data_IF_328956297898
#
_entry.id   IF_328956297898
#
_cell.length_a   1.000
_cell.length_b   1.000
_cell.length_c   1.000
_cell.angle_alpha   90.00
_cell.angle_beta   90.00
_cell.angle_gamma   90.00
#
_symmetry.space_group_name_H-M   'P 1'
#
loop_
_entity.id
_entity.type
_entity.pdbx_description
1 polymer ?
#
# COMPACT_ATOMS: atom_id res chain seq x y z
N UNK A 1 -52.77 8.41 -50.13
CA UNK A 1 -53.57 7.54 -48.92
C UNK A 1 -51.76 7.01 -48.06
N UNK A 2 -51.98 7.34 -46.37
CA UNK A 2 -51.38 6.89 -45.75
C UNK A 2 -49.89 6.86 -45.70
N UNK A 3 -48.88 7.53 -45.15
CA UNK A 3 -47.71 7.23 -44.79
C UNK A 3 -47.69 6.02 -43.31
N UNK A 4 -46.97 5.28 -43.63
CA UNK A 4 -46.58 4.29 -42.53
C UNK A 4 -45.23 4.63 -42.22
N UNK A 5 -45.37 5.07 -40.72
CA UNK A 5 -44.20 5.38 -40.03
C UNK A 5 -43.37 4.12 -39.46
N UNK A 6 -42.13 3.66 -39.37
CA UNK A 6 -42.06 2.70 -39.09
C UNK A 6 -40.69 2.89 -37.73
N UNK A 7 -41.49 3.15 -36.60
CA UNK A 7 -41.00 3.29 -35.29
C UNK A 7 -39.99 1.88 -35.09
N UNK A 8 -38.80 2.10 -35.30
CA UNK A 8 -37.59 1.41 -34.68
C UNK A 8 -37.33 1.45 -33.16
N UNK A 9 -37.76 0.50 -32.37
CA UNK A 9 -37.86 0.78 -31.07
C UNK A 9 -36.40 0.23 -30.66
N UNK A 10 -35.32 0.56 -30.53
CA UNK A 10 -34.37 0.22 -30.06
C UNK A 10 -33.88 0.15 -28.63
N UNK A 11 -34.46 -0.95 -28.34
CA UNK A 11 -34.41 -1.83 -26.50
C UNK A 11 -32.54 -1.98 -26.28
N UNK A 12 -32.12 -0.76 -26.23
CA UNK A 12 -30.92 -0.95 -25.08
C UNK A 12 -30.93 -1.53 -23.99
N UNK A 13 -30.82 -2.41 -24.17
CA UNK A 13 -30.59 -3.48 -22.66
C UNK A 13 -29.31 -2.75 -22.17
N UNK A 14 -28.86 -2.21 -21.47
CA UNK A 14 -28.40 -2.08 -20.11
C UNK A 14 -28.28 -2.76 -19.41
N UNK A 15 -27.26 -3.79 -19.93
CA UNK A 15 -27.19 -5.20 -19.19
C UNK A 15 -25.86 -4.18 -17.97
N UNK A 16 -26.41 -3.56 -16.67
CA UNK A 16 -25.92 -3.34 -15.43
C UNK A 16 -24.98 -4.97 -15.11
N UNK A 17 -23.77 -4.50 -15.59
CA UNK A 17 -23.08 -5.32 -15.07
C UNK A 17 -22.76 -4.68 -13.11
N UNK A 18 -22.85 -6.28 -12.83
CA UNK A 18 -23.10 -5.85 -11.29
C UNK A 18 -21.62 -6.63 -10.95
N UNK A 19 -21.02 -5.66 -11.29
CA UNK A 19 -19.34 -6.32 -10.79
C UNK A 19 -19.34 -6.65 -8.98
N UNK A 20 -19.79 -8.12 -9.46
CA UNK A 20 -19.93 -8.85 -7.96
C UNK A 20 -18.54 -9.15 -7.37
N UNK A 21 -18.41 -8.70 -5.87
CA UNK A 21 -17.33 -9.29 -5.26
C UNK A 21 -17.17 -10.16 -5.21
N UNK A 22 -15.93 -10.62 -5.10
CA UNK A 22 -15.31 -12.04 -5.53
C UNK A 22 -15.90 -13.41 -4.23
N UNK A 23 -16.44 -13.70 -5.23
CA UNK A 23 -17.16 -15.18 -4.92
C UNK A 23 -16.12 -16.49 -4.91
N UNK A 24 -14.99 -16.51 -5.52
CA UNK A 24 -14.14 -17.54 -5.79
C UNK A 24 -13.08 -16.84 -5.88
N UNK A 25 -12.06 -17.08 -4.62
CA UNK A 25 -10.71 -16.70 -4.80
C UNK A 25 -9.49 -18.02 -5.09
N UNK A 26 -8.84 -17.71 -6.52
CA UNK A 26 -7.75 -18.61 -6.90
C UNK A 26 -6.12 -18.44 -6.17
N UNK A 27 -6.50 -19.74 -5.71
CA UNK A 27 -5.12 -20.42 -4.64
C UNK A 27 -3.89 -20.98 -5.37
N UNK A 28 -2.73 -20.88 -5.03
CA UNK A 28 -1.99 -21.97 -5.43
C UNK A 28 -2.01 -22.57 -3.71
N UNK A 29 -1.90 -23.75 -3.88
CA UNK A 29 -1.59 -24.87 -2.82
C UNK A 29 0.37 -25.26 -2.88
N UNK A 30 0.57 -25.00 -2.22
CA UNK A 30 2.14 -24.98 -1.91
C UNK A 30 2.59 -26.34 -1.18
N UNK A 31 3.56 -27.05 -1.64
CA UNK A 31 4.02 -28.10 -0.87
C UNK A 31 5.38 -28.39 -0.83
N UNK A 32 6.17 -29.04 -0.49
CA UNK A 32 7.35 -29.62 -0.33
C UNK A 32 7.83 -30.53 -1.01
N UNK A 33 8.11 -30.31 -2.40
CA UNK A 33 8.40 -31.02 -3.54
C UNK A 33 9.85 -32.22 -3.17
N UNK A 34 10.45 -32.13 -1.91
CA UNK A 34 11.83 -32.97 -1.71
C UNK A 34 13.23 -31.80 -2.52
N UNK A 35 14.12 -31.98 -1.30
CA UNK A 35 15.10 -31.78 -1.99
C UNK A 35 15.39 -30.06 -2.28
N UNK A 36 14.42 -29.27 -1.86
CA UNK A 36 14.46 -28.17 -1.46
C UNK A 36 13.80 -27.15 -2.57
N UNK A 37 12.92 -27.79 -3.50
CA UNK A 37 12.08 -27.30 -4.42
C UNK A 37 10.86 -27.44 -4.17
N UNK A 38 9.74 -26.32 -4.50
CA UNK A 38 8.37 -26.06 -4.30
C UNK A 38 7.54 -26.33 -5.16
N UNK A 39 6.85 -27.04 -4.82
CA UNK A 39 5.53 -27.36 -6.13
C UNK A 39 4.49 -26.45 -5.82
N UNK A 40 4.10 -26.47 -7.14
CA UNK A 40 2.60 -25.38 -6.91
C UNK A 40 1.59 -26.04 -7.70
N UNK A 41 0.32 -26.28 -6.95
CA UNK A 41 -0.88 -26.98 -7.49
C UNK A 41 -2.48 -26.22 -7.44
N UNK A 42 -3.13 -25.86 -8.56
CA UNK A 42 -3.77 -25.17 -8.57
C UNK A 42 -5.22 -25.54 -7.10
N UNK A 43 -5.70 -24.23 -6.48
CA UNK A 43 -6.50 -24.43 -5.67
C UNK A 43 -7.83 -23.26 -5.49
N UNK A 44 -8.81 -23.39 -4.71
CA UNK A 44 -9.58 -22.45 -4.57
C UNK A 44 -10.21 -22.65 -3.34
N UNK A 45 -10.69 -21.31 -3.09
CA UNK A 45 -11.92 -20.59 -1.90
C UNK A 45 -12.91 -19.61 -2.57
N UNK A 46 -14.27 -20.89 -1.94
CA UNK A 46 -15.25 -20.55 -1.92
C UNK A 46 -15.81 -19.50 -0.68
N UNK A 47 -16.04 -18.20 -0.80
CA UNK A 47 -16.34 -17.41 0.37
C UNK A 47 -17.86 -17.29 0.75
N UNK A 48 -18.98 -17.38 -0.32
CA UNK A 48 -20.04 -17.19 -0.47
C UNK A 48 -20.86 -18.36 0.22
N UNK A 49 -21.54 -17.76 1.40
CA UNK A 49 -22.80 -18.68 2.11
C UNK A 49 -24.07 -18.27 1.33
N UNK A 50 -24.17 -18.46 0.65
CA UNK A 50 -25.64 -18.70 -0.43
C UNK A 50 -26.43 -19.93 -0.26
N UNK A 51 -27.42 -20.30 -0.83
CA UNK A 51 -28.30 -21.25 -1.13
C UNK A 51 -27.93 -21.82 -2.55
N UNK A 52 -27.34 -20.90 -3.20
CA UNK A 52 -26.92 -21.55 -4.70
C UNK A 52 -25.93 -22.32 -4.66
N UNK A 53 -26.39 -23.72 -5.06
CA UNK A 53 -24.86 -24.58 -5.82
C UNK A 53 -23.64 -24.03 -5.77
N UNK A 54 -22.43 -24.62 -5.02
CA UNK A 54 -21.33 -24.41 -5.40
C UNK A 54 -21.05 -23.96 -6.83
N UNK A 55 -19.82 -23.50 -7.69
CA UNK A 55 -19.83 -23.60 -8.24
C UNK A 55 -18.61 -25.02 -8.67
N UNK A 56 -19.09 -25.42 -10.16
CA UNK A 56 -18.41 -27.17 -10.39
C UNK A 56 -17.01 -26.65 -11.11
N UNK A 57 -15.98 -27.25 -10.01
CA UNK A 57 -14.69 -27.57 -10.39
C UNK A 57 -13.95 -28.92 -10.60
N UNK A 58 -13.94 -29.66 -11.81
CA UNK A 58 -13.58 -30.57 -11.73
C UNK A 58 -12.15 -30.67 -12.11
N UNK A 59 -11.59 -29.88 -12.40
CA UNK A 59 -10.34 -29.49 -12.33
C UNK A 59 -9.45 -29.06 -11.22
N UNK A 60 -10.23 -29.21 -10.05
CA UNK A 60 -9.71 -29.46 -8.46
C UNK A 60 -10.01 -30.31 -7.74
N UNK A 61 -8.75 -31.20 -7.47
CA UNK A 61 -9.16 -32.25 -6.05
C UNK A 61 -9.93 -31.34 -4.88
N UNK A 62 -11.01 -32.10 -4.54
CA UNK A 62 -11.84 -31.98 -3.01
C UNK A 62 -10.97 -31.01 -1.71
N UNK A 63 -9.88 -31.32 -1.65
CA UNK A 63 -8.71 -30.87 -0.86
C UNK A 63 -8.40 -30.13 -0.82
N UNK A 64 -8.41 -29.22 -2.28
CA UNK A 64 -8.13 -28.25 -2.81
C UNK A 64 -9.11 -27.09 -3.12
N UNK A 65 -10.27 -27.48 -3.23
CA UNK A 65 -11.44 -26.40 -3.27
C UNK A 65 -12.17 -26.90 -1.88
N UNK A 66 -12.25 -25.29 -1.21
CA UNK A 66 -12.70 -25.32 0.27
C UNK A 66 -13.66 -24.64 0.37
N UNK A 67 -14.89 -24.79 0.61
CA UNK A 67 -16.48 -24.19 0.75
C UNK A 67 -15.38 -23.55 2.38
N UNK A 68 -15.63 -21.64 2.67
CA UNK A 68 -15.29 -21.43 4.14
C UNK A 68 -16.28 -20.67 4.63
N UNK A 69 -16.54 -21.53 5.51
CA UNK A 69 -17.25 -21.38 6.86
C UNK A 69 -16.37 -20.78 8.25
N UNK A 70 -17.03 -19.04 7.73
CA UNK A 70 -16.32 -17.99 9.04
C UNK A 70 -16.92 -17.79 9.89
N UNK A 71 -17.00 -18.35 11.19
CA UNK A 71 -18.11 -18.09 12.01
C UNK A 71 -17.56 -16.76 12.48
N UNK A 72 -16.65 -16.14 13.05
CA UNK A 72 -16.13 -14.70 13.04
C UNK A 72 -16.22 -13.75 12.43
N UNK A 73 -16.74 -13.93 11.04
CA UNK A 73 -17.37 -13.03 10.21
C UNK A 73 -16.05 -12.60 9.64
N UNK A 74 -14.97 -12.58 10.27
CA UNK A 74 -13.49 -11.50 9.82
C UNK A 74 -13.04 -11.51 8.68
N UNK A 75 -12.89 -12.85 7.77
CA UNK A 75 -12.40 -13.14 6.33
C UNK A 75 -13.24 -12.25 5.23
N UNK A 76 -14.94 -12.73 6.13
CA UNK A 76 -15.96 -12.00 4.89
C UNK A 76 -15.99 -10.87 4.82
N UNK A 77 -15.93 -10.38 6.33
CA UNK A 77 -15.49 -9.00 6.32
C UNK A 77 -14.65 -8.14 5.94
N UNK A 78 -13.05 -8.66 5.81
CA UNK A 78 -12.29 -8.12 4.75
C UNK A 78 -12.80 -7.92 3.86
N UNK A 79 -12.92 -8.36 2.90
CA UNK A 79 -13.80 -8.30 0.99
C UNK A 79 -14.85 -7.71 1.38
N UNK A 80 -15.86 -7.03 2.23
CA UNK A 80 -16.11 -6.19 2.32
C UNK A 80 -16.00 -4.66 1.70
N UNK A 81 -14.44 -3.92 2.12
CA UNK A 81 -13.70 -2.96 1.92
C UNK A 81 -12.87 -3.53 0.66
N UNK A 82 -13.10 -4.58 0.10
CA UNK A 82 -12.48 -4.69 -1.47
C UNK A 82 -12.85 -3.76 -2.41
N UNK A 83 -12.20 -3.22 -2.93
CA UNK A 83 -12.57 -2.86 -4.26
C UNK A 83 -13.63 -3.34 -5.15
N UNK A 84 -14.43 -3.52 -5.58
CA UNK A 84 -15.31 -4.16 -6.81
C UNK A 84 -14.92 -4.70 -7.67
N UNK A 85 -13.51 -3.81 -9.00
CA UNK A 85 -12.91 -3.75 -9.88
C UNK A 85 -11.51 -3.77 -9.57
N UNK A 86 -11.27 -3.99 -8.45
CA UNK A 86 -9.82 -4.10 -8.00
C UNK A 86 -9.55 -5.72 -8.36
N UNK A 87 -8.53 -6.13 -9.33
CA UNK A 87 -8.24 -7.41 -9.23
C UNK A 87 -7.98 -8.37 -8.02
N UNK A 88 -7.94 -9.90 -8.15
CA UNK A 88 -8.25 -10.68 -7.40
C UNK A 88 -7.12 -10.97 -6.53
N UNK A 89 -7.01 -11.26 -5.40
CA UNK A 89 -5.84 -10.76 -4.46
C UNK A 89 -5.08 -12.34 -4.76
N UNK A 90 -3.73 -11.95 -4.30
CA UNK A 90 -2.66 -13.41 -4.71
C UNK A 90 -2.65 -14.29 -3.21
N UNK A 91 -3.23 -15.77 -4.00
CA UNK A 91 -3.61 -16.22 -2.99
C UNK A 91 -2.79 -17.67 -2.65
N UNK A 92 -2.23 -18.07 -1.62
CA UNK A 92 -1.38 -19.66 -1.03
C UNK A 92 -1.71 -19.68 -0.12
N UNK A 93 -1.94 -21.14 -0.39
CA UNK A 93 -2.50 -22.23 1.00
C UNK A 93 -1.78 -22.89 1.07
N UNK A 94 -1.08 -23.31 2.26
CA UNK A 94 0.00 -24.62 2.08
C UNK A 94 -0.43 -25.18 3.80
N UNK A 95 0.14 -26.85 4.01
CA UNK A 95 -0.15 -26.98 5.32
C UNK A 95 0.75 -26.55 6.74
N UNK A 96 -0.34 -25.91 7.39
CA UNK A 96 -0.14 -25.93 8.73
C UNK A 96 -0.14 -26.62 9.97
N UNK A 97 1.18 -26.69 11.01
CA UNK A 97 1.72 -27.81 12.13
C UNK A 97 1.35 -26.66 13.34
N UNK A 98 0.09 -26.97 14.09
CA UNK A 98 -0.28 -26.32 15.14
C UNK A 98 1.48 -26.36 16.41
N UNK A 99 2.04 -25.60 16.62
CA UNK A 99 3.45 -25.60 17.36
C UNK A 99 3.72 -24.34 18.20
N UNK A 100 4.09 -24.53 19.53
CA UNK A 100 4.37 -23.48 20.18
C UNK A 100 5.15 -22.69 19.67
N UNK A 101 4.71 -21.33 20.21
CA UNK A 101 5.79 -20.07 19.53
C UNK A 101 7.60 -20.07 19.89
N UNK A 102 8.19 -20.13 19.18
CA UNK A 102 9.51 -20.40 19.78
C UNK A 102 10.25 -19.73 20.14
N UNK A 103 9.91 -17.93 20.55
CA UNK A 103 10.25 -16.61 21.00
C UNK A 103 9.62 -17.25 22.75
N UNK A 104 10.88 -16.89 24.13
CA UNK A 104 11.00 -17.57 25.28
C UNK A 104 9.73 -16.80 25.86
N UNK A 105 9.42 -15.19 25.42
CA UNK A 105 8.84 -14.27 26.17
C UNK A 105 7.15 -14.52 25.30
N UNK A 106 6.98 -15.67 24.68
CA UNK A 106 5.67 -16.14 24.60
C UNK A 106 5.27 -17.28 25.43
N UNK A 107 6.25 -17.85 25.73
CA UNK A 107 6.31 -19.09 26.48
C UNK A 107 4.84 -19.54 27.68
N UNK A 108 4.51 -18.72 28.41
CA UNK A 108 3.25 -18.04 29.18
C UNK A 108 1.62 -18.17 28.34
N UNK A 109 1.79 -18.49 26.91
CA UNK A 109 0.87 -18.85 25.89
C UNK A 109 0.63 -20.04 26.08
N UNK A 110 1.36 -20.96 26.89
CA UNK A 110 1.62 -22.57 26.26
C UNK A 110 2.19 -22.93 27.37
N UNK A 111 1.59 -23.23 29.04
CA UNK A 111 1.79 -23.09 29.80
C UNK A 111 2.34 -24.95 29.92
N UNK A 112 1.18 -25.62 29.45
CA UNK A 112 1.08 -27.24 29.18
C UNK A 112 2.19 -27.58 28.34
N UNK A 113 3.21 -28.96 29.35
CA UNK A 113 3.97 -29.82 28.48
C UNK A 113 3.12 -30.61 27.38
N UNK A 114 1.69 -30.69 27.23
CA UNK A 114 1.22 -31.84 26.40
C UNK A 114 0.28 -30.73 24.81
N UNK A 115 0.36 -31.42 23.59
CA UNK A 115 -0.48 -30.43 22.64
C UNK A 115 -1.86 -30.97 23.33
N UNK A 116 -2.69 -29.90 23.27
CA UNK A 116 -4.07 -30.21 23.00
C UNK A 116 -4.83 -30.89 22.57
N UNK A 117 -5.86 -31.81 22.48
CA UNK A 117 -6.22 -32.93 21.72
C UNK A 117 -7.10 -31.95 20.58
N UNK A 118 -7.64 -30.15 20.94
CA UNK A 118 -8.63 -29.51 20.17
C UNK A 118 -7.74 -29.28 18.73
N UNK A 119 -6.30 -29.56 18.74
CA UNK A 119 -6.05 -29.04 17.69
C UNK A 119 -5.51 -30.38 16.71
N UNK A 120 -6.32 -31.73 16.99
CA UNK A 120 -5.98 -32.67 16.19
C UNK A 120 -6.71 -32.61 15.00
N UNK A 121 -6.00 -32.98 13.64
CA UNK A 121 -6.52 -32.91 12.54
C UNK A 121 -5.59 -32.04 11.76
N UNK A 122 -6.02 -32.83 10.19
CA UNK A 122 -4.95 -31.35 9.20
C UNK A 122 -5.38 -30.14 9.37
N UNK A 123 -4.18 -29.50 9.47
CA UNK A 123 -4.28 -27.78 9.58
C UNK A 123 -4.43 -27.06 8.24
N UNK A 124 -4.40 -25.33 7.48
CA UNK A 124 -4.46 -25.23 5.90
C UNK A 124 -3.91 -23.75 6.76
N UNK A 125 -2.90 -22.62 6.21
CA UNK A 125 -2.70 -21.66 6.13
C UNK A 125 -2.58 -21.39 4.73
N UNK A 126 -3.68 -20.16 4.64
CA UNK A 126 -3.82 -19.44 3.61
C UNK A 126 -3.52 -17.71 3.93
N UNK A 127 -2.94 -17.42 3.03
CA UNK A 127 -2.18 -16.29 2.97
C UNK A 127 -2.67 -15.38 1.69
N UNK A 128 -3.03 -14.05 1.78
CA UNK A 128 -3.58 -13.15 0.94
C UNK A 128 -3.18 -11.94 0.93
N UNK A 129 -2.83 -11.76 -0.71
CA UNK A 129 -1.89 -10.42 -0.40
C UNK A 129 -2.47 -9.70 -1.79
N UNK A 130 -2.40 -8.11 -1.87
CA UNK A 130 -3.14 -6.78 -2.62
C UNK A 130 -2.50 -5.63 -2.52
N UNK A 131 -2.71 -4.84 -2.57
CA UNK A 131 -2.39 -3.21 -2.56
C UNK A 131 -3.97 -2.67 -1.62
N UNK A 132 -4.83 -3.77 -1.13
CA UNK A 132 -5.79 -3.24 -0.62
C UNK A 132 -6.00 -4.40 0.88
N UNK A 133 -6.02 -5.53 0.78
CA UNK A 133 -5.72 -6.20 1.65
C UNK A 133 -4.48 -6.78 1.89
N UNK A 134 -3.91 -7.16 3.15
CA UNK A 134 -2.86 -8.27 3.16
C UNK A 134 -3.55 -9.13 4.72
N UNK A 135 -3.74 -10.46 4.38
CA UNK A 135 -4.06 -11.12 5.30
C UNK A 135 -3.98 -12.78 5.96
N UNK A 136 -4.23 -13.35 6.79
CA UNK A 136 -3.47 -14.37 7.04
C UNK A 136 -4.80 -15.31 8.01
N UNK A 137 -5.27 -16.37 7.37
CA UNK A 137 -6.22 -17.49 7.74
C UNK A 137 -5.48 -18.81 8.04
N UNK A 138 -5.97 -19.26 9.45
CA UNK A 138 -6.19 -20.86 9.94
C UNK A 138 -7.14 -21.47 9.45
N UNK A 139 -7.14 -22.44 8.85
CA UNK A 139 -8.58 -22.99 8.05
C UNK A 139 -8.27 -24.43 8.83
N UNK A 140 -9.37 -25.30 9.11
CA UNK A 140 -9.22 -26.49 9.69
C UNK A 140 -10.57 -27.28 8.51
N UNK A 141 -10.23 -27.73 7.79
CA UNK A 141 -10.72 -28.83 6.92
C UNK A 141 -11.92 -29.62 7.68
N UNK A 142 -12.59 -29.83 7.27
CA UNK A 142 -13.67 -31.00 7.58
C UNK A 142 -12.48 -32.40 6.96
N UNK A 143 -13.38 -33.44 7.68
CA UNK A 143 -12.53 -34.48 7.26
C UNK A 143 -13.47 -35.51 6.34
N UNK A 144 -14.43 -35.20 5.85
CA UNK A 144 -14.92 -36.17 4.81
C UNK A 144 -15.66 -34.69 3.92
N UNK A 145 -15.58 -34.45 2.61
CA UNK A 145 -16.24 -33.56 1.53
C UNK A 145 -17.64 -34.12 1.64
N UNK A 146 -18.15 -32.62 1.42
CA UNK A 146 -19.56 -32.76 1.33
C UNK A 146 -20.25 -33.36 -0.01
N UNK A 147 -21.13 -34.73 -0.10
CA UNK A 147 -21.03 -35.22 -0.97
C UNK A 147 -22.95 -34.11 -1.66
N UNK A 148 -22.23 -33.86 -3.01
CA UNK A 148 -23.75 -32.81 -3.98
C UNK A 148 -23.85 -31.69 -3.72
N UNK A 149 -24.54 -30.60 -4.91
CA UNK A 149 -24.29 -30.90 -5.96
C UNK A 149 -22.39 -30.93 -6.29
N UNK A 150 -21.80 -30.55 -6.02
CA UNK A 150 -20.21 -30.49 -6.05
C UNK A 150 -19.35 -31.42 -5.23
N UNK A 151 -18.33 -31.89 -5.26
CA UNK A 151 -17.08 -32.32 -4.44
C UNK A 151 -16.30 -31.29 -4.14
N UNK A 152 -17.09 -30.59 -2.83
CA UNK A 152 -16.43 -29.15 -2.16
C UNK A 152 -16.17 -29.43 -0.51
N UNK A 153 -14.67 -29.41 -0.33
CA UNK A 153 -14.39 -29.66 1.53
C UNK A 153 -15.21 -28.44 2.24
N UNK A 154 -15.92 -28.71 3.07
CA UNK A 154 -15.93 -27.63 4.17
C UNK A 154 -14.32 -27.17 5.23
N UNK A 155 -14.12 -25.80 5.31
CA UNK A 155 -13.08 -25.42 6.15
C UNK A 155 -13.38 -24.67 6.96
N UNK A 156 -13.31 -24.83 8.30
CA UNK A 156 -13.44 -22.92 9.47
C UNK A 156 -12.65 -22.69 9.28
N UNK A 157 -12.58 -21.16 9.14
CA UNK A 157 -11.69 -20.27 9.91
C UNK A 157 -11.60 -19.89 11.45
N UNK A 158 -10.52 -20.42 11.58
CA UNK A 158 -10.38 -20.86 13.36
C UNK A 158 -9.60 -19.61 13.87
N UNK A 159 -8.21 -18.87 12.99
CA UNK A 159 -8.10 -17.94 13.26
C UNK A 159 -7.82 -17.08 12.27
N UNK A 160 -8.37 -15.56 11.93
CA UNK A 160 -8.18 -14.63 10.70
C UNK A 160 -7.14 -13.61 11.46
N UNK A 161 -6.06 -12.69 10.92
CA UNK A 161 -5.22 -12.08 10.21
C UNK A 161 -5.58 -10.98 9.41
N UNK A 162 -5.33 -9.59 10.13
CA UNK A 162 -5.87 -9.10 8.30
C UNK A 162 -5.43 -7.32 8.51
N UNK A 163 -5.05 -7.00 7.78
CA UNK A 163 -5.29 -5.13 7.61
C UNK A 163 -5.75 -4.73 5.97
N UNK A 164 -6.69 -3.60 6.03
CA UNK A 164 -6.39 -3.09 5.10
C UNK A 164 -6.04 -1.82 4.44
N UNK A 165 -5.10 -2.01 5.06
CA UNK A 165 -3.40 -1.00 4.62
C UNK A 165 -2.24 -1.44 4.61
N UNK A 166 -2.17 -2.43 3.47
CA UNK A 166 -1.11 -3.13 3.47
C UNK A 166 0.47 -2.56 2.64
N UNK A 167 -0.30 -1.13 2.12
CA UNK A 167 1.48 -0.63 1.66
C UNK A 167 1.00 1.01 2.44
N UNK A 168 0.76 1.08 3.31
CA UNK A 168 0.97 2.48 4.17
C UNK A 168 2.13 3.64 3.90
N UNK A 169 1.52 4.84 3.40
CA UNK A 169 2.10 5.65 2.69
C UNK A 169 1.74 7.38 3.52
N UNK A 170 2.88 7.26 4.63
CA UNK A 170 2.97 7.86 5.84
C UNK A 170 3.98 9.44 5.08
N UNK A 171 3.74 10.63 5.23
CA UNK A 171 4.33 11.78 5.71
C UNK A 171 5.39 11.67 6.45
N UNK A 172 6.43 12.37 6.00
CA UNK A 172 7.60 11.79 6.83
C UNK A 172 7.51 13.21 8.03
N UNK A 173 7.69 12.65 9.88
CA UNK A 173 7.31 13.33 10.15
C UNK A 173 5.88 13.03 11.18
N UNK A 174 4.94 12.76 10.44
CA UNK A 174 3.99 12.04 11.51
C UNK A 174 4.26 10.89 11.91
N UNK A 175 2.94 10.48 12.41
CA UNK A 175 2.86 9.35 12.86
C UNK A 175 2.23 8.30 12.08
N UNK A 176 2.89 6.87 12.25
CA UNK A 176 2.27 5.90 11.33
C UNK A 176 1.37 5.28 11.97
N UNK A 177 0.34 4.50 11.50
CA UNK A 177 -0.95 3.70 12.44
C UNK A 177 -0.78 2.63 10.94
N UNK A 178 -0.36 1.95 11.66
CA UNK A 178 -0.58 0.45 10.81
C UNK A 178 -1.23 -0.67 11.45
N UNK A 179 -2.95 -0.62 10.60
CA UNK A 179 -4.17 -0.93 10.82
C UNK A 179 -3.64 -3.00 11.26
N UNK A 180 -3.98 -3.32 12.24
CA UNK A 180 -4.30 -4.89 12.19
C UNK A 180 -5.34 -5.26 12.87
N UNK A 181 -5.87 -5.97 12.18
CA UNK A 181 -7.12 -6.66 13.07
C UNK A 181 -7.11 -8.45 12.64
N UNK A 182 -7.93 -8.87 14.06
CA UNK A 182 -7.74 -10.34 14.09
C UNK A 182 -8.98 -10.68 14.24
N UNK A 183 -9.22 -11.46 14.57
CA UNK A 183 -10.05 -12.59 15.05
C UNK A 183 -10.02 -14.50 15.18
N UNK A 184 -10.87 -14.79 16.39
CA UNK A 184 -10.54 -16.11 16.98
C UNK A 184 -11.78 -16.60 17.03
N UNK A 185 -12.10 -18.01 16.78
CA UNK A 185 -12.98 -18.87 16.95
C UNK A 185 -12.50 -20.19 17.98
N UNK A 186 -12.92 -20.39 19.34
CA UNK A 186 -12.51 -21.30 20.16
C UNK A 186 -12.78 -22.84 19.43
N UNK A 187 -11.79 -23.56 20.01
CA UNK A 187 -12.39 -24.93 19.39
C UNK A 187 -13.26 -25.56 19.83
N UNK A 188 -13.38 -25.71 21.39
CA UNK A 188 -14.18 -26.44 22.08
C UNK A 188 -15.21 -25.28 22.33
N UNK A 189 -16.82 -25.29 22.24
CA UNK A 189 -17.16 -24.21 23.31
C UNK A 189 -17.36 -24.86 24.41
N UNK A 190 -16.99 -26.05 25.01
CA UNK A 190 -16.57 -26.55 26.58
C UNK A 190 -15.24 -26.41 26.86
N UNK A 191 -14.85 -25.53 27.75
CA UNK A 191 -13.65 -25.38 28.17
C UNK A 191 -14.01 -26.19 29.62
N UNK A 192 -13.37 -27.06 30.04
CA UNK A 192 -13.16 -27.18 31.69
C UNK A 192 -12.51 -26.69 32.31
N UNK A 193 -12.65 -25.11 32.83
CA UNK A 193 -12.02 -24.68 33.60
C UNK A 193 -10.74 -23.93 33.11
N UNK A 194 -10.87 -22.32 33.07
CA UNK A 194 -10.68 -21.24 33.84
C UNK A 194 -10.88 -20.18 32.48
N UNK A 195 -11.88 -19.43 33.70
CA UNK A 195 -12.32 -18.03 33.72
C UNK A 195 -12.91 -18.05 31.90
N UNK A 196 -14.49 -17.39 32.24
CA UNK A 196 -15.18 -17.33 30.64
C UNK A 196 -14.61 -15.84 30.09
N UNK A 197 -14.24 -15.95 28.71
CA UNK A 197 -13.87 -14.62 28.29
C UNK A 197 -12.72 -15.03 27.16
N UNK A 198 -12.39 -13.94 26.72
CA UNK A 198 -11.54 -14.55 25.56
C UNK A 198 -9.80 -14.92 25.82
N UNK A 199 -9.18 -16.13 25.38
CA UNK A 199 -7.80 -16.46 25.78
C UNK A 199 -6.86 -15.10 25.72
N UNK A 200 -5.56 -15.28 26.52
CA UNK A 200 -4.30 -14.50 26.40
C UNK A 200 -4.02 -14.73 25.06
N UNK A 201 -3.67 -13.52 24.14
CA UNK A 201 -2.72 -13.30 23.16
C UNK A 201 -1.36 -12.75 22.89
N UNK A 202 -0.67 -13.04 22.01
CA UNK A 202 0.76 -12.20 21.92
C UNK A 202 1.08 -11.74 20.47
N UNK A 203 0.90 -10.31 20.84
CA UNK A 203 1.29 -9.70 19.41
C UNK A 203 2.61 -9.37 19.21
N UNK A 204 3.50 -9.13 18.19
CA UNK A 204 4.45 -9.36 17.36
C UNK A 204 5.35 -8.76 16.68
N UNK A 205 5.59 -7.25 16.85
CA UNK A 205 5.71 -6.66 15.10
C UNK A 205 7.16 -6.32 15.02
N UNK A 206 8.17 -6.73 14.10
CA UNK A 206 9.44 -6.66 13.41
C UNK A 206 9.17 -5.92 12.23
N UNK A 207 10.21 -5.40 12.02
CA UNK A 207 10.96 -4.42 10.73
C UNK A 207 12.28 -5.22 9.99
N UNK A 208 11.51 -6.04 8.74
CA UNK A 208 12.19 -6.32 7.93
C UNK A 208 13.07 -5.50 6.86
N UNK A 209 14.91 -5.26 7.22
CA UNK A 209 15.72 -4.55 6.95
C UNK A 209 16.45 -5.36 6.28
N UNK A 210 17.13 -5.70 4.84
CA UNK A 210 18.37 -5.85 4.41
C UNK A 210 18.49 -7.40 4.74
N UNK A 211 17.21 -8.05 5.03
CA UNK A 211 17.39 -9.47 5.56
C UNK A 211 17.21 -10.00 6.88
N UNK A 212 17.53 -8.88 7.51
CA UNK A 212 17.58 -8.98 9.08
C UNK A 212 16.32 -8.27 9.84
N UNK A 213 15.43 -9.18 10.53
CA UNK A 213 14.01 -8.55 11.08
C UNK A 213 14.79 -8.18 12.69
N UNK A 214 14.28 -7.15 12.70
CA UNK A 214 13.89 -6.27 13.78
C UNK A 214 12.69 -6.62 14.71
N UNK A 215 12.81 -7.14 15.61
CA UNK A 215 11.73 -6.74 16.77
C UNK A 215 11.28 -5.11 17.23
N UNK A 216 10.57 -5.08 17.17
CA UNK A 216 9.85 -3.73 17.46
C UNK A 216 8.98 -3.50 18.65
N UNK A 217 7.70 -4.26 18.76
CA UNK A 217 7.09 -4.09 19.95
C UNK A 217 6.66 -5.87 19.64
N UNK A 218 6.90 -6.06 21.30
CA UNK A 218 6.09 -7.37 21.44
C UNK A 218 5.17 -7.09 22.91
N UNK A 219 3.99 -8.00 23.05
CA UNK A 219 2.92 -7.41 23.96
C UNK A 219 2.13 -9.55 24.20
N UNK A 220 1.77 -9.08 25.69
CA UNK A 220 0.71 -10.55 25.97
C UNK A 220 -0.17 -9.67 26.63
N UNK A 221 -1.62 -9.33 26.20
CA UNK A 221 -2.61 -8.98 26.74
C UNK A 221 -3.35 -10.65 27.50
N UNK A 222 -3.29 -10.33 28.95
CA UNK A 222 -4.44 -11.10 29.52
C UNK A 222 -3.00 -11.95 30.39
N UNK A 223 -1.70 -11.96 30.03
CA UNK A 223 -0.42 -12.62 30.73
C UNK A 223 0.23 -11.34 31.33
N UNK A 224 0.50 -11.82 32.62
CA UNK A 224 1.90 -10.96 33.34
C UNK A 224 3.24 -11.56 33.31
N UNK A 225 3.60 -11.08 31.88
CA UNK A 225 4.95 -11.64 31.57
C UNK A 225 6.47 -10.65 31.17
N UNK A 226 7.29 -10.83 31.28
CA UNK A 226 8.18 -10.08 30.80
C UNK A 226 8.35 -10.32 29.47
N UNK A 227 8.10 -8.73 28.50
CA UNK A 227 8.51 -8.98 27.53
C UNK A 227 9.43 -8.17 26.97
N UNK A 228 10.01 -8.40 25.56
CA UNK A 228 11.19 -7.46 25.23
C UNK A 228 10.73 -5.92 25.38
N UNK A 229 11.54 -4.99 25.49
CA UNK A 229 10.95 -3.50 25.27
C UNK A 229 11.03 -3.56 23.97
N UNK A 230 10.01 -1.90 23.89
CA UNK A 230 9.54 -1.57 22.52
C UNK A 230 10.80 -0.46 22.18
N UNK A 231 10.58 -0.35 20.90
CA UNK A 231 11.82 0.21 20.51
C UNK A 231 11.18 1.57 19.46
N UNK A 232 11.87 2.68 19.46
CA UNK A 232 11.59 3.57 18.50
C UNK A 232 10.18 4.55 19.17
N UNK A 233 9.44 4.40 20.08
CA UNK A 233 9.00 4.84 20.85
C UNK A 233 7.35 4.26 20.29
N UNK A 234 7.44 2.99 19.81
CA UNK A 234 6.48 2.54 19.07
C UNK A 234 5.54 1.47 20.68
N UNK A 235 4.05 1.74 20.15
CA UNK A 235 2.75 1.29 21.05
C UNK A 235 2.15 0.95 20.46
N UNK A 236 0.83 -0.59 20.65
CA UNK A 236 0.15 -1.16 20.05
C UNK A 236 -0.88 -1.29 20.98
N UNK A 237 -2.18 -0.70 20.07
CA UNK A 237 -3.57 -1.21 20.57
C UNK A 237 -3.91 -2.58 20.15
N UNK A 238 -3.25 -3.03 21.38
CA UNK A 238 -3.64 -4.44 21.51
C UNK A 238 -4.33 -4.80 22.81
N UNK A 239 -5.89 -5.34 22.24
CA UNK A 239 -7.09 -5.53 23.14
C UNK A 239 -7.98 -6.72 22.40
N UNK A 240 -8.55 -7.25 22.84
CA UNK A 240 -9.89 -8.36 22.16
C UNK A 240 -10.86 -6.70 22.16
N UNK A 241 -11.59 -6.80 21.60
CA UNK A 241 -12.84 -5.25 21.19
C UNK A 241 -13.75 -6.35 21.94
N UNK A 242 -14.06 -7.16 22.38
CA UNK A 242 -15.03 -7.47 23.75
C UNK A 242 -14.95 -8.74 24.64
N UNK A 243 -15.12 -9.14 25.88
CA UNK A 243 -15.21 -10.17 26.72
C UNK A 243 -16.30 -10.88 26.27
N UNK A 244 -16.93 -11.28 25.54
CA UNK A 244 -17.66 -12.66 25.36
C UNK A 244 -17.71 -13.79 26.02
N UNK A 245 -18.39 -14.75 27.02
CA UNK A 245 -17.85 -15.55 27.62
C UNK A 245 -17.67 -16.79 26.44
N UNK A 246 -17.59 -16.90 25.53
CA UNK A 246 -18.23 -18.38 24.62
C UNK A 246 -17.32 -17.71 23.12
N UNK A 247 -17.10 -16.53 23.15
CA UNK A 247 -16.80 -16.20 21.58
C UNK A 247 -17.79 -16.74 20.44
N UNK A 248 -17.24 -16.56 19.00
CA UNK A 248 -15.81 -16.00 18.78
C UNK A 248 -15.52 -14.44 18.90
N UNK A 249 -13.97 -14.26 18.83
CA UNK A 249 -14.02 -13.14 19.42
C UNK A 249 -12.91 -12.17 18.23
N UNK A 250 -13.57 -10.95 18.20
CA UNK A 250 -12.75 -9.41 17.40
C UNK A 250 -11.61 -9.28 17.93
N UNK A 251 -10.56 -8.69 18.25
CA UNK A 251 -9.26 -8.01 18.41
C UNK A 251 -8.63 -7.09 17.42
N UNK A 252 -8.04 -6.15 18.20
CA UNK A 252 -6.98 -4.76 17.81
C UNK A 252 -5.92 -5.24 17.72
N UNK A 253 -4.62 -5.23 17.03
CA UNK A 253 -3.72 -5.13 17.23
C UNK A 253 -2.65 -4.26 16.26
N UNK A 254 -2.95 -2.70 16.13
CA UNK A 254 -2.45 -1.75 15.20
C UNK A 254 -1.75 -1.08 15.94
N UNK A 255 -0.40 -0.78 15.35
CA UNK A 255 0.79 -0.10 15.20
C UNK A 255 0.96 1.23 15.22
N UNK A 256 1.49 1.75 16.20
CA UNK A 256 1.86 2.92 16.27
C UNK A 256 3.28 3.18 16.20
N UNK A 257 3.62 3.82 15.39
CA UNK A 257 5.31 4.82 15.81
C UNK A 257 5.16 6.12 15.50
N UNK A 258 5.81 6.47 16.29
CA UNK A 258 5.45 8.06 16.06
C UNK A 258 6.63 8.52 15.64
N UNK A 259 6.52 9.80 14.89
CA UNK A 259 7.19 10.91 14.04
C UNK A 259 8.11 10.02 12.58
N UNK A 260 7.53 9.41 11.96
CA UNK A 260 8.05 8.47 10.95
C UNK A 260 9.13 9.02 9.90
N UNK A 261 10.25 8.38 9.82
CA UNK A 261 11.99 9.04 9.18
C UNK A 261 11.39 7.85 7.79
N UNK A 262 12.71 8.13 7.47
CA UNK A 262 13.00 7.28 5.90
C UNK A 262 13.79 6.39 6.60
N UNK A 263 14.19 5.83 7.17
CA UNK A 263 15.40 5.05 7.93
C UNK A 263 14.27 3.87 8.75
N UNK A 264 13.08 4.39 8.96
CA UNK A 264 12.15 3.39 9.42
C UNK A 264 11.04 2.83 8.16
N UNK A 265 11.35 3.22 6.90
CA UNK A 265 10.36 2.59 5.66
C UNK A 265 11.23 1.06 5.22
N UNK A 266 10.25 0.24 5.08
CA UNK A 266 10.15 -0.64 4.38
C UNK A 266 9.17 -1.90 4.97
N UNK A 267 9.10 -3.05 5.17
CA UNK A 267 8.58 -4.37 5.14
C UNK A 267 8.64 -4.80 6.67
N UNK A 268 7.27 -4.04 7.17
CA UNK A 268 6.59 -4.58 8.32
C UNK A 268 6.24 -6.26 8.71
N UNK A 269 5.55 -7.05 9.37
CA UNK A 269 5.82 -8.21 10.01
C UNK A 269 4.84 -8.25 11.12
N UNK A 270 3.85 -8.18 10.91
CA UNK A 270 2.78 -8.59 12.55
C UNK A 270 2.38 -9.94 12.78
N UNK A 271 2.43 -10.11 13.76
CA UNK A 271 2.27 -11.55 14.11
C UNK A 271 1.24 -11.65 15.26
N UNK A 272 0.25 -12.52 15.15
CA UNK A 272 -0.61 -12.87 16.34
C UNK A 272 -0.90 -13.99 16.85
N UNK A 273 -0.36 -14.13 17.82
CA UNK A 273 0.66 -15.23 18.69
C UNK A 273 -1.08 -16.10 19.90
N UNK A 274 -1.44 -17.10 19.43
CA UNK A 274 -2.34 -17.32 20.35
C UNK A 274 -1.44 -19.17 20.99
N UNK A 275 -2.11 -19.86 21.39
CA UNK A 275 -1.92 -21.31 22.74
C UNK A 275 -1.87 -22.37 20.86
N UNK A 276 -0.44 -22.44 20.30
CA UNK A 276 -0.11 -23.28 19.25
C UNK A 276 -0.48 -22.67 17.94
N UNK A 277 -1.63 -21.64 17.61
CA UNK A 277 -1.57 -20.81 16.83
C UNK A 277 -1.04 -19.92 16.05
N UNK A 278 -0.50 -19.31 15.28
CA UNK A 278 -0.06 -17.74 15.03
C UNK A 278 -0.43 -17.70 13.51
N UNK A 279 -0.80 -16.65 13.08
CA UNK A 279 -1.28 -15.90 12.11
C UNK A 279 -0.10 -14.45 11.61
N UNK A 280 0.42 -14.61 10.35
CA UNK A 280 1.53 -13.40 10.10
C UNK A 280 0.66 -12.62 8.78
N UNK A 281 0.98 -11.40 9.17
CA UNK A 281 0.30 -10.53 7.95
C UNK A 281 1.77 -9.71 7.58
N UNK A 282 2.11 -9.16 6.41
CA UNK A 282 3.03 -8.34 5.72
C UNK A 282 1.97 -6.93 5.35
N UNK A 283 3.16 -6.01 5.54
CA UNK A 283 2.62 -4.35 5.19
C UNK A 283 4.29 -3.46 4.81
N UNK A 284 4.12 -3.20 3.57
CA UNK A 284 5.22 -2.31 3.29
C UNK A 284 4.69 -1.01 3.18
N UNK A 285 5.68 -0.11 4.90
CA UNK A 285 5.32 1.24 5.14
C UNK A 285 6.35 2.23 4.40
N UNK A 286 5.66 3.20 3.30
CA UNK A 286 6.52 4.14 2.15
C UNK A 286 6.39 5.31 2.98
N UNK A 287 7.53 6.39 2.88
CA UNK A 287 7.30 7.57 3.79
C UNK A 287 7.35 8.52 2.85
N UNK A 288 6.51 9.54 2.51
CA UNK A 288 6.76 10.47 1.35
C UNK A 288 6.65 12.05 2.24
N UNK A 289 7.34 12.84 1.86
CA UNK A 289 7.44 14.27 1.78
C UNK A 289 7.68 15.14 0.55
N UNK A 290 6.59 15.88 0.59
CA UNK A 290 6.44 16.99 -0.20
C UNK A 290 7.81 17.74 -0.79
N UNK A 291 7.97 17.86 -2.30
CA UNK A 291 9.69 18.94 -2.52
C UNK A 291 8.69 20.46 -1.97
N UNK A 292 9.77 21.36 -1.34
CA UNK A 292 9.32 22.90 -1.99
C UNK A 292 10.01 23.28 -2.87
N UNK A 293 9.23 23.83 -4.16
CA UNK A 293 10.09 24.48 -5.06
C UNK A 293 10.00 25.48 -4.99
N UNK A 294 11.51 26.44 -5.04
CA UNK A 294 12.04 27.34 -5.55
C UNK A 294 12.62 27.88 -7.05
N UNK A 295 12.57 29.01 -7.22
CA UNK A 295 13.46 29.21 -8.41
C UNK A 295 14.10 30.72 -8.42
N UNK A 296 15.29 30.31 -8.58
CA UNK A 296 16.62 31.42 -8.76
C UNK A 296 17.19 31.75 -10.13
N UNK A 297 17.49 33.13 -10.13
CA UNK A 297 17.01 34.23 -10.47
C UNK A 297 15.37 34.37 -9.62
N UNK A 298 14.52 35.17 -9.29
CA UNK A 298 12.88 35.00 -9.07
C UNK A 298 12.61 37.06 -8.29
N UNK A 299 11.54 37.35 -8.62
CA UNK A 299 10.65 37.11 -9.70
C UNK A 299 10.86 37.78 -11.06
N UNK A 300 12.13 37.96 -11.41
CA UNK A 300 12.39 38.36 -12.63
C UNK A 300 13.86 38.60 -13.13
N UNK A 301 14.36 38.33 -14.22
CA UNK A 301 15.53 38.46 -15.12
C UNK A 301 15.35 38.87 -16.03
N UNK A 302 16.45 39.76 -16.42
CA UNK A 302 16.66 40.54 -17.26
C UNK A 302 17.73 40.13 -18.47
N UNK A 303 17.79 40.68 -19.81
CA UNK A 303 18.34 40.57 -20.80
C UNK A 303 18.50 41.74 -22.09
N UNK A 304 19.57 41.96 -22.30
CA UNK A 304 19.27 42.62 -23.31
C UNK A 304 19.05 41.60 -24.70
N UNK A 305 18.43 41.88 -25.88
CA UNK A 305 18.59 41.76 -26.88
C UNK A 305 19.66 41.18 -27.53
N UNK A 306 19.67 39.60 -28.22
CA UNK A 306 20.69 38.83 -28.54
C UNK A 306 21.83 38.80 -27.27
N UNK A 307 21.60 38.56 -26.05
CA UNK A 307 22.51 37.97 -24.72
C UNK A 307 21.72 37.30 -24.09
N UNK A 308 22.77 36.22 -24.08
CA UNK A 308 21.87 34.80 -22.80
C UNK A 308 21.38 35.61 -21.46
N UNK A 309 20.20 35.32 -20.87
CA UNK A 309 19.71 35.49 -19.60
C UNK A 309 20.33 34.61 -18.94
N UNK A 310 20.88 35.33 -17.44
CA UNK A 310 21.64 34.05 -16.17
C UNK A 310 20.71 32.69 -16.37
N UNK A 311 21.51 32.32 -15.82
CA UNK A 311 21.17 30.41 -15.75
C UNK A 311 20.10 30.39 -13.90
N UNK A 312 18.90 30.12 -15.01
CA UNK A 312 17.90 29.39 -13.80
C UNK A 312 17.95 28.28 -13.33
N UNK A 313 18.14 28.39 -12.34
CA UNK A 313 18.30 27.41 -11.01
C UNK A 313 16.60 27.14 -10.31
N UNK A 314 16.50 26.04 -10.69
CA UNK A 314 14.83 25.48 -10.04
C UNK A 314 15.72 24.32 -8.17
N UNK A 315 15.61 25.03 -7.18
CA UNK A 315 15.35 24.35 -6.18
C UNK A 315 14.28 23.44 -5.78
N UNK A 316 15.24 21.85 -5.46
CA UNK A 316 13.95 21.33 -5.09
C UNK A 316 14.01 21.03 -4.16
N UNK A 317 13.86 20.93 -2.96
CA UNK A 317 14.39 20.97 -1.71
C UNK A 317 13.08 20.13 -0.63
N UNK A 318 14.17 19.51 0.30
CA UNK A 318 13.24 18.39 0.68
C UNK A 318 12.22 17.62 1.02
N UNK A 319 12.47 16.77 -0.10
CA UNK A 319 11.67 15.44 -0.55
C UNK A 319 11.99 14.03 -0.08
N UNK A 320 11.26 13.34 -0.34
CA UNK A 320 11.40 11.91 -0.55
C UNK A 320 9.96 11.16 -0.77
N UNK A 321 10.28 10.12 -1.52
CA UNK A 321 11.68 9.44 -1.91
C UNK A 321 12.50 9.84 -3.34
N UNK A 322 13.87 9.61 -3.82
CA UNK A 322 14.15 10.02 -4.45
C UNK A 322 13.36 9.61 -6.35
N UNK A 323 12.84 8.42 -6.25
CA UNK A 323 12.63 7.74 -7.21
C UNK A 323 10.92 8.39 -8.16
N UNK A 324 11.14 8.56 -8.88
CA UNK A 324 9.51 9.30 -9.37
C UNK A 324 9.65 11.01 -9.34
N UNK A 325 10.78 11.53 -9.21
CA UNK A 325 10.97 12.87 -9.60
C UNK A 325 11.45 13.20 -10.76
N UNK A 326 10.72 14.19 -11.43
CA UNK A 326 11.31 14.59 -12.62
C UNK A 326 10.92 15.85 -12.38
N UNK A 327 11.82 16.77 -13.26
CA UNK A 327 11.78 18.25 -13.42
C UNK A 327 11.79 18.49 -14.65
N UNK A 328 10.64 19.39 -15.32
CA UNK A 328 10.26 19.69 -16.54
C UNK A 328 10.83 21.51 -16.44
N UNK A 329 10.61 21.64 -17.68
CA UNK A 329 10.57 23.17 -17.82
C UNK A 329 10.27 24.06 -18.87
N UNK A 330 8.70 24.62 -18.76
CA UNK A 330 7.65 24.95 -19.64
C UNK A 330 8.18 26.62 -19.87
N UNK A 331 7.85 27.54 -20.89
CA UNK A 331 7.56 28.24 -21.22
C UNK A 331 6.10 29.01 -21.52
N UNK A 332 5.84 29.82 -20.94
CA UNK A 332 4.24 30.28 -21.05
C UNK A 332 4.43 32.24 -21.81
N UNK A 333 3.93 32.62 -22.34
CA UNK A 333 3.02 33.66 -22.81
C UNK A 333 4.07 34.00 -24.09
N UNK A 334 5.00 32.94 -24.78
CA UNK A 334 5.64 33.44 -25.41
C UNK A 334 4.95 33.73 -27.28
N UNK A 335 5.38 33.94 -27.92
CA UNK A 335 4.92 34.84 -29.32
C UNK A 335 3.51 33.80 -29.95
N UNK A 336 3.23 32.62 -29.60
CA UNK A 336 1.95 31.43 -29.90
C UNK A 336 1.20 31.23 -28.48
N UNK A 337 1.59 32.26 -27.48
CA UNK A 337 0.18 32.26 -26.67
C UNK A 337 0.37 30.69 -25.35
N UNK A 338 0.78 29.40 -26.16
CA UNK A 338 0.34 28.31 -25.42
C UNK A 338 2.16 27.82 -24.71
N UNK A 339 1.34 26.95 -23.97
CA UNK A 339 2.50 26.17 -22.73
C UNK A 339 2.99 25.29 -24.21
N UNK A 340 4.77 25.88 -23.86
CA UNK A 340 5.77 25.00 -25.18
C UNK A 340 6.77 24.68 -23.85
N UNK A 341 7.85 23.69 -24.10
CA UNK A 341 8.66 23.17 -23.44
C UNK A 341 10.08 24.19 -23.34
N UNK A 342 10.30 24.74 -23.00
CA UNK A 342 11.97 25.57 -22.65
C UNK A 342 12.91 25.24 -23.77
N UNK A 343 13.00 25.52 -24.27
CA UNK A 343 14.90 25.43 -25.35
C UNK A 343 15.77 25.70 -24.01
N UNK A 344 17.19 25.19 -24.26
CA UNK A 344 18.30 25.36 -23.63
C UNK A 344 18.78 24.55 -23.16
N UNK A 345 20.17 24.41 -22.95
CA UNK A 345 21.34 23.78 -21.81
C UNK A 345 20.38 23.21 -20.94
N UNK A 346 19.77 22.12 -20.22
CA UNK A 346 19.62 21.71 -18.41
C UNK A 346 20.23 20.35 -18.29
N UNK A 347 20.73 20.03 -17.45
CA UNK A 347 21.11 19.38 -16.60
C UNK A 347 20.49 19.50 -14.85
N UNK A 348 20.89 18.22 -14.21
CA UNK A 348 20.35 18.40 -12.76
C UNK A 348 21.90 18.01 -12.32
N UNK A 349 21.87 18.55 -10.80
CA UNK A 349 22.80 18.51 -9.96
C UNK A 349 22.65 17.03 -8.88
N UNK A 350 23.79 16.41 -8.44
CA UNK A 350 23.71 15.29 -7.39
C UNK A 350 22.86 16.00 -6.31
N UNK A 351 22.49 14.32 -6.05
CA UNK A 351 21.06 14.89 -4.74
C UNK A 351 22.29 14.97 -3.27
N UNK A 352 21.47 15.78 -2.82
CA UNK A 352 21.82 16.13 -1.62
C UNK A 352 21.06 15.42 -0.24
N UNK A 353 22.19 15.20 0.24
CA UNK A 353 21.19 14.31 1.59
C UNK A 353 20.88 15.19 2.88
N UNK A 354 19.97 14.98 3.42
CA UNK A 354 19.79 15.81 4.91
C UNK A 354 20.00 15.03 5.87
N UNK A 355 20.06 15.62 7.35
CA UNK A 355 20.12 14.66 8.09
C UNK A 355 18.77 14.12 9.02
N UNK A 356 17.73 14.86 8.44
CA UNK A 356 16.74 13.89 8.75
C UNK A 356 16.27 13.01 7.94
N UNK A 357 16.95 12.58 6.57
CA UNK A 357 17.08 11.48 5.69
C UNK A 357 16.25 12.39 4.63
N UNK A 358 15.96 13.50 4.26
CA UNK A 358 14.91 14.17 3.11
C UNK A 358 16.38 14.69 1.96
N UNK A 359 16.14 14.73 0.78
CA UNK A 359 16.84 14.78 0.03
C UNK A 359 16.69 15.85 -0.78
N UNK A 360 17.40 16.74 -1.04
CA UNK A 360 17.50 17.83 -2.47
C UNK A 360 18.03 17.67 -3.60
N UNK A 361 17.78 18.28 -4.76
CA UNK A 361 18.63 18.68 -5.97
C UNK A 361 18.38 19.84 -6.36
N UNK A 362 19.16 20.50 -7.41
CA UNK A 362 18.86 21.66 -7.99
C UNK A 362 18.89 21.01 -9.50
N UNK A 363 17.74 21.50 -10.53
CA UNK A 363 17.82 21.46 -11.91
C UNK A 363 18.06 23.16 -12.41
N UNK A 364 18.86 23.01 -13.60
CA UNK A 364 19.19 24.41 -13.91
C UNK A 364 19.03 24.09 -15.29
N UNK A 365 18.98 25.26 -16.07
CA UNK A 365 18.62 25.77 -16.91
C UNK A 365 19.11 26.88 -17.69
N UNK A 366 20.23 26.60 -18.62
CA UNK A 366 20.64 27.83 -19.36
C UNK A 366 20.18 28.34 -20.55
N UNK A 367 19.39 29.50 -20.82
CA UNK A 367 18.80 30.00 -22.26
C UNK A 367 19.58 30.35 -23.13
N UNK A 368 19.11 29.94 -24.13
CA UNK A 368 19.82 30.67 -25.59
C UNK A 368 19.35 32.61 -25.83
N UNK A 369 20.19 32.93 -26.40
CA UNK A 369 20.26 34.38 -26.37
C UNK A 369 18.78 34.76 -26.89
N UNK A 370 18.41 36.33 -26.23
CA UNK A 370 16.90 36.44 -26.23
C UNK A 370 16.50 37.37 -27.39
N UNK A 371 15.28 37.29 -27.86
CA UNK A 371 14.55 38.23 -29.05
C UNK A 371 13.56 39.24 -27.86
N UNK A 372 13.45 40.27 -29.00
CA UNK A 372 12.42 41.19 -27.77
C UNK A 372 11.24 40.79 -27.81
N UNK A 373 10.83 39.92 -28.91
CA UNK A 373 9.33 39.17 -28.59
C UNK A 373 9.33 38.22 -27.18
N UNK A 374 10.05 38.14 -26.86
CA UNK A 374 9.93 36.71 -25.78
C UNK A 374 9.97 37.88 -24.26
N UNK A 375 9.85 39.36 -24.49
CA UNK A 375 9.66 40.13 -23.36
C UNK A 375 8.03 39.99 -22.85
N UNK A 376 8.11 39.90 -21.36
CA UNK A 376 6.92 39.55 -21.09
C UNK A 376 6.89 38.03 -20.47
N UNK A 377 7.80 37.02 -21.70
CA UNK A 377 7.29 35.43 -21.39
C UNK A 377 8.14 34.91 -20.03
N UNK A 378 7.12 33.80 -19.74
CA UNK A 378 7.21 33.37 -18.38
C UNK A 378 7.65 31.75 -18.05
N UNK A 379 9.04 32.08 -17.71
CA UNK A 379 9.93 30.34 -17.62
C UNK A 379 9.22 29.70 -16.05
N UNK A 380 8.79 28.88 -16.49
CA UNK A 380 8.50 27.79 -15.36
C UNK A 380 9.39 26.78 -15.14
N UNK A 381 10.05 26.14 -13.92
CA UNK A 381 10.21 24.77 -13.35
C UNK A 381 9.01 23.89 -12.89
N UNK A 382 8.32 23.37 -13.43
CA UNK A 382 7.53 22.41 -13.17
C UNK A 382 7.86 21.20 -12.34
N UNK A 383 7.64 20.19 -11.13
CA UNK A 383 8.50 19.29 -10.39
C UNK A 383 7.12 17.96 -10.58
N UNK A 384 7.55 17.25 -10.80
CA UNK A 384 6.48 16.07 -10.39
C UNK A 384 7.10 14.99 -9.02
N UNK A 385 6.50 14.60 -8.64
CA UNK A 385 6.64 13.52 -7.12
C UNK A 385 5.75 13.05 -7.37
N UNK A 386 5.73 11.82 -6.11
CA UNK A 386 4.42 10.61 -6.29
C UNK A 386 4.08 10.80 -5.05
N UNK A 387 4.39 12.26 -3.87
CA UNK A 387 3.42 13.04 -3.36
C UNK A 387 2.99 14.45 -3.68
N UNK A 388 3.09 14.56 -4.90
CA UNK A 388 2.70 16.07 -5.03
C UNK A 388 1.73 15.07 -5.75
N UNK A 389 0.27 15.77 -6.39
CA UNK A 389 -0.55 15.74 -7.20
C UNK A 389 -0.54 15.70 -8.63
N UNK A 390 -1.10 15.23 -9.44
CA UNK A 390 -0.46 14.80 -11.00
C UNK A 390 -0.21 16.14 -12.17
N UNK A 391 -0.86 16.93 -11.58
CA UNK A 391 -0.37 18.77 -12.11
C UNK A 391 0.71 19.13 -11.55
N UNK A 392 1.78 18.37 -10.13
CA UNK A 392 3.02 18.62 -10.15
C UNK A 392 2.95 20.13 -9.35
N UNK A 393 4.23 20.07 -8.73
CA UNK A 393 4.17 21.62 -8.41
C UNK A 393 5.23 22.91 -9.04
N UNK A 394 4.99 24.14 -10.22
CA UNK A 394 5.76 25.20 -10.37
C UNK A 394 5.90 26.12 -9.73
N UNK A 395 7.13 26.64 -10.20
CA UNK A 395 7.81 27.67 -9.75
C UNK A 395 8.41 28.81 -10.98
N UNK A 396 7.98 30.18 -11.41
CA UNK A 396 7.89 30.54 -12.20
C UNK A 396 8.50 32.00 -12.54
N UNK A 397 9.21 32.65 -13.02
CA UNK A 397 10.44 33.69 -13.55
C UNK A 397 9.83 34.33 -14.71
N UNK A 398 9.47 35.92 -14.73
CA UNK A 398 8.89 36.36 -15.37
C UNK A 398 10.66 37.06 -16.53
N UNK A 399 10.36 37.07 -18.10
CA UNK A 399 12.07 37.63 -18.59
C UNK A 399 11.02 38.68 -19.24
N UNK A 400 12.44 39.60 -18.67
CA UNK A 400 12.41 41.10 -19.43
C UNK A 400 13.23 41.66 -20.41
N UNK A 401 13.12 42.01 -21.13
CA UNK A 401 14.14 41.86 -22.73
C UNK A 401 14.25 43.97 -22.42
N UNK A 402 15.52 44.33 -22.42
CA UNK A 402 15.97 45.27 -23.00
C UNK A 402 15.29 46.07 -23.83
N UNK A 403 14.56 46.93 -24.38
CA UNK A 403 14.23 47.91 -25.28
C UNK A 403 16.02 48.22 -26.16
N UNK A 404 15.87 47.76 -27.60
CA UNK A 404 17.32 48.09 -27.99
C UNK A 404 16.79 49.74 -28.32
N UNK A 405 18.06 50.49 -27.79
CA UNK A 405 18.18 52.02 -28.30
C UNK A 405 18.84 51.95 -29.23
N UNK A 406 18.09 52.30 -30.60
CA UNK A 406 18.38 52.88 -31.73
C UNK A 406 19.30 53.79 -32.07
N UNK A 407 20.40 54.11 -31.73
CA UNK A 407 21.21 55.31 -32.50
C UNK A 407 20.86 55.60 -33.26
N UNK A 408 19.69 56.23 -33.61
CA UNK A 408 19.86 56.93 -35.16
C UNK A 408 20.75 58.27 -35.12
N UNK A 409 22.10 57.92 -35.35
CA UNK A 409 23.03 58.78 -35.60
C UNK A 409 22.39 60.23 -36.82
N UNK A 410 22.14 60.79 -36.16
CA UNK A 410 21.22 62.51 -37.13
C UNK A 410 22.71 63.05 -37.88
N UNK A 411 23.01 62.67 -39.01
CA UNK A 411 23.57 63.22 -40.23
C UNK A 411 22.96 64.05 -40.73
N UNK A 412 22.56 64.97 -39.68
CA UNK A 412 22.39 66.73 -40.59
C UNK A 412 23.05 67.65 -40.34
N UNK A 413 24.08 67.67 -41.12
CA UNK A 413 24.38 69.42 -41.01
C UNK A 413 25.95 69.84 -41.52
N UNK A 414 26.13 69.69 -43.19
CA UNK A 414 26.64 70.87 -43.81
C UNK A 414 26.39 71.04 -45.19
N UNK A 415 25.60 71.84 -45.42
CA UNK A 415 25.48 72.18 -46.90
C UNK A 415 24.86 73.70 -46.73
N UNK A 416 25.53 74.69 -47.50
CA UNK A 416 25.89 76.18 -47.29
C UNK A 416 27.05 76.64 -46.24
N UNK A 417 27.76 77.71 -46.51
CA UNK A 417 27.93 78.63 -48.08
C UNK A 417 29.67 78.22 -48.30
#
# INVERSE_FOLDING_TARGET
>A
MKRLSLLLAVALGLATAVSARPTVIECWFVEDAGGGKLAKKPAALLLRQGAESPPLRPDLAPERYLKIHDPAGALQAAFRQYPRDAPAPRCEMSLYVPLPASAKWLSGLTPEQSCPRALDGTWLMVSMSSPFLSLSSLLRPQSEPQPEPALITMATAVLTVFTHTPTPRIPMGQDALLDLSFAYVPLTPKAPSLAPGPPPFGLEWRRQHLGKGHLLLAVTPGLNGQVPAAREGAVAFAAWDDDEPWGPWTGNGTFWLPAVRPSQEGTYLATVHLPYLQGQITLELAVLKPPKVALTPAPLVWAAPGEAPPELLCLVSHFYPSHGLEVEWELRGGPEGRLQKAEGQRWLSALRHHSDGSLSLSAHLQLPPVTSEQHGARYACRVHHPSLSALGRSAEVTLQVAAAYLTTQNSMEKKTE
#
